data_IF_415437825029
#
_entry.id   IF_415437825029
#
_cell.length_a   1.000
_cell.length_b   1.000
_cell.length_c   1.000
_cell.angle_alpha   90.00
_cell.angle_beta   90.00
_cell.angle_gamma   90.00
#
_symmetry.space_group_name_H-M   'P 1'
#
loop_
_entity.id
_entity.type
_entity.pdbx_description
1 polymer ?
#
# COMPACT_ATOMS: atom_id res chain seq x y z
N UNK A 1 14.09 9.62 3.43
CA UNK A 1 12.33 8.79 3.02
C UNK A 1 12.80 8.72 1.24
N UNK A 2 12.51 7.65 0.93
CA UNK A 2 12.71 7.33 -0.47
C UNK A 2 11.70 7.85 -1.39
N UNK A 3 11.58 9.05 -1.93
CA UNK A 3 10.99 10.35 -2.83
C UNK A 3 10.27 9.03 -4.25
N UNK A 4 10.20 7.90 -3.86
CA UNK A 4 10.04 6.83 -5.25
C UNK A 4 8.40 6.86 -5.12
N UNK A 5 8.39 7.78 -6.54
CA UNK A 5 6.71 7.69 -6.92
C UNK A 5 5.97 5.99 -6.94
N UNK A 6 5.42 5.68 -5.85
CA UNK A 6 4.63 4.58 -5.82
C UNK A 6 3.73 4.35 -7.35
N UNK A 7 4.36 2.83 -7.72
CA UNK A 7 3.44 2.82 -9.33
C UNK A 7 2.04 2.79 -9.03
N UNK A 8 1.14 3.30 -10.14
CA UNK A 8 0.13 3.69 -9.95
C UNK A 8 -0.50 2.05 -10.05
N UNK A 9 -0.09 1.02 -10.19
CA UNK A 9 -0.77 -0.17 -10.11
C UNK A 9 -0.66 -0.47 -8.47
N UNK A 10 0.41 -0.07 -8.11
CA UNK A 10 0.52 -0.63 -6.38
C UNK A 10 -0.55 -0.07 -5.61
N UNK A 11 -0.96 1.20 -6.51
CA UNK A 11 -1.91 2.58 -5.41
C UNK A 11 -3.02 1.61 -5.73
N UNK A 12 -3.76 1.11 -6.83
CA UNK A 12 -4.62 1.07 -7.66
C UNK A 12 -5.30 -0.18 -6.31
N UNK A 13 -3.69 -1.50 -6.20
CA UNK A 13 -3.70 -2.52 -5.32
C UNK A 13 -4.11 -2.31 -4.28
N UNK A 14 -3.52 -1.58 -3.71
CA UNK A 14 -3.49 -0.92 -2.31
C UNK A 14 -5.23 -0.65 -1.91
N UNK A 15 -5.44 0.62 -2.93
CA UNK A 15 -7.56 0.91 -2.27
C UNK A 15 -7.88 -0.47 -2.85
N UNK A 16 -7.87 -1.48 -3.46
CA UNK A 16 -8.90 -2.69 -3.84
C UNK A 16 -8.22 -3.18 -2.13
N UNK A 17 -7.57 -3.98 -1.50
CA UNK A 17 -7.13 -4.18 -0.32
C UNK A 17 -7.65 -3.53 0.74
N UNK A 18 -7.66 -2.09 0.74
CA UNK A 18 -8.28 -1.71 1.86
C UNK A 18 -9.61 -1.35 1.68
N UNK A 19 -10.43 -1.25 0.61
CA UNK A 19 -11.87 -1.40 0.37
C UNK A 19 -12.33 -3.05 1.07
N UNK A 20 -11.50 -3.84 0.92
CA UNK A 20 -12.08 -5.15 1.48
C UNK A 20 -11.71 -5.44 2.79
N UNK A 21 -11.02 -4.03 3.63
CA UNK A 21 -10.64 -4.57 5.16
C UNK A 21 -9.42 -5.49 5.36
N UNK A 22 -9.11 -4.90 4.69
CA UNK A 22 -7.39 -6.04 4.67
C UNK A 22 -6.52 -5.00 5.36
N UNK A 23 -6.28 -5.13 6.63
CA UNK A 23 -4.83 -4.72 7.28
C UNK A 23 -4.00 -4.02 6.91
N UNK A 24 -3.79 -3.03 6.90
CA UNK A 24 -2.63 -2.38 6.63
C UNK A 24 -1.23 -3.21 6.61
N UNK A 25 -1.26 -3.79 7.71
CA UNK A 25 -0.12 -4.34 7.98
C UNK A 25 -0.05 -5.79 6.68
N UNK A 26 -1.17 -6.58 6.58
CA UNK A 26 -1.33 -7.82 5.44
C UNK A 26 -0.88 -6.65 4.22
N UNK A 27 -1.50 -5.87 3.72
CA UNK A 27 -1.32 -4.95 2.66
C UNK A 27 0.38 -4.44 2.31
N UNK A 28 0.80 -4.02 3.58
CA UNK A 28 2.36 -3.94 3.28
C UNK A 28 3.06 -5.01 3.05
N UNK A 29 2.64 -6.29 3.72
CA UNK A 29 3.44 -7.53 3.01
C UNK A 29 2.69 -8.01 2.21
N UNK A 30 2.09 -8.15 1.67
CA UNK A 30 1.59 -7.80 -0.47
C UNK A 30 2.10 -7.68 -1.35
N UNK A 31 1.73 -6.05 -0.79
CA UNK A 31 2.28 -5.27 -2.04
C UNK A 31 4.37 -5.04 -1.80
N UNK A 32 4.82 -5.62 -0.94
CA UNK A 32 6.07 -5.24 -0.76
C UNK A 32 6.57 -3.55 -0.34
N UNK A 33 5.57 -2.86 0.24
CA UNK A 33 5.75 -1.19 0.59
C UNK A 33 5.49 -1.68 2.06
N UNK A 34 6.11 -0.12 2.74
CA UNK A 34 6.16 0.05 4.33
C UNK A 34 5.24 0.28 4.19
N UNK A 35 4.79 -0.07 5.88
CA UNK A 35 3.40 0.25 6.51
C UNK A 35 3.45 2.09 6.75
N UNK A 36 4.43 2.63 6.90
CA UNK A 36 4.21 3.90 6.40
C UNK A 36 3.44 4.77 5.27
N UNK A 37 4.52 4.19 3.87
CA UNK A 37 4.02 4.36 2.64
C UNK A 37 1.82 3.61 2.56
N UNK A 38 1.86 2.33 3.38
CA UNK A 38 0.25 2.17 3.42
C UNK A 38 -0.48 3.12 3.89
N UNK A 39 -0.02 3.88 5.24
CA UNK A 39 -0.76 4.76 5.51
C UNK A 39 -0.82 6.73 4.55
N UNK A 40 0.14 6.33 3.94
CA UNK A 40 0.22 7.84 3.29
C UNK A 40 -0.65 7.62 2.29
N UNK A 41 -0.59 6.68 1.17
CA UNK A 41 -1.80 6.28 0.22
C UNK A 41 -3.17 5.59 0.97
#
# INVERSE_FOLDING_TARGET
MANTHLDMRKIKQLYRFYTQGVSKRKISKRLGISRNTVRKY
#
